data_IF_458243304102
#
_entry.id   IF_458243304102
#
_cell.length_a   1.000
_cell.length_b   1.000
_cell.length_c   1.000
_cell.angle_alpha   90.00
_cell.angle_beta   90.00
_cell.angle_gamma   90.00
#
_symmetry.space_group_name_H-M   'P 1'
#
loop_
_entity.id
_entity.type
_entity.pdbx_description
1 polymer ?
#
# COMPACT_ATOMS: atom_id res chain seq x y z
N UNK A 1 8.20 14.28 9.17
CA UNK A 1 7.59 13.24 9.42
C UNK A 1 8.18 12.32 8.64
N UNK A 2 8.69 12.05 7.49
CA UNK A 2 8.97 11.04 5.93
C UNK A 2 10.26 10.84 6.40
N UNK A 3 10.89 10.89 7.37
CA UNK A 3 11.86 10.49 8.22
C UNK A 3 11.82 8.82 9.16
N UNK A 4 10.39 9.08 9.14
CA UNK A 4 9.85 7.89 10.28
C UNK A 4 10.09 6.55 9.75
N UNK A 5 9.55 6.36 8.02
CA UNK A 5 8.89 5.32 7.16
C UNK A 5 10.50 4.72 6.63
N UNK A 6 11.06 3.83 7.01
CA UNK A 6 11.57 2.52 6.42
C UNK A 6 10.85 1.77 5.18
N UNK A 7 11.39 0.86 4.59
CA UNK A 7 11.15 0.09 3.30
C UNK A 7 10.62 -1.38 4.52
N UNK A 8 9.83 -1.80 3.55
CA UNK A 8 9.19 -3.53 4.16
C UNK A 8 10.36 -4.20 4.71
N UNK A 9 11.36 -3.97 3.50
CA UNK A 9 12.59 -4.81 3.60
C UNK A 9 13.42 -4.39 4.81
N UNK A 10 13.28 -3.20 5.53
CA UNK A 10 14.08 -3.01 6.72
C UNK A 10 13.18 -3.59 8.00
N UNK A 11 11.92 -3.30 7.74
CA UNK A 11 11.37 -3.36 9.24
C UNK A 11 11.18 -5.23 9.23
N UNK A 12 10.52 -5.79 8.00
CA UNK A 12 11.26 -7.09 7.94
C UNK A 12 12.10 -7.74 8.63
N UNK A 13 13.52 -7.15 7.96
CA UNK A 13 14.93 -7.71 8.53
C UNK A 13 15.40 -7.59 9.86
N UNK A 14 14.68 -6.56 10.24
CA UNK A 14 14.64 -6.14 11.97
C UNK A 14 13.79 -6.94 12.71
N UNK A 15 12.51 -7.64 11.99
CA UNK A 15 11.90 -8.74 12.88
C UNK A 15 12.38 -9.65 12.92
N UNK A 16 12.98 -10.21 12.24
CA UNK A 16 13.53 -11.28 12.06
C UNK A 16 12.54 -12.79 12.18
N UNK A 17 13.12 -14.13 12.14
CA UNK A 17 12.05 -15.24 11.94
C UNK A 17 10.95 -15.00 13.41
N UNK A 18 9.61 -15.20 12.87
CA UNK A 18 8.74 -15.11 13.86
C UNK A 18 8.46 -16.37 14.88
N UNK A 19 8.42 -16.13 15.85
CA UNK A 19 8.81 -17.70 16.49
C UNK A 19 7.11 -17.85 17.16
N UNK A 20 6.18 -17.22 16.76
CA UNK A 20 4.54 -17.46 16.45
C UNK A 20 4.32 -15.99 15.69
N UNK A 21 3.02 -17.28 14.95
CA UNK A 21 2.40 -16.15 14.00
C UNK A 21 0.87 -16.26 14.00
N UNK A 22 -0.23 -15.41 13.60
CA UNK A 22 -1.38 -15.47 13.43
C UNK A 22 -1.51 -14.34 12.01
N UNK A 23 -2.78 -14.89 11.37
CA UNK A 23 -2.99 -14.62 9.91
C UNK A 23 -4.03 -14.47 9.22
N UNK A 24 -4.59 -13.61 8.83
CA UNK A 24 -6.09 -13.52 8.65
C UNK A 24 -5.80 -13.30 6.58
N UNK A 25 -5.71 -13.81 5.51
CA UNK A 25 -5.89 -13.47 4.52
C UNK A 25 -7.06 -13.12 3.68
N UNK A 26 -6.90 -12.29 2.85
CA UNK A 26 -7.78 -12.06 1.84
C UNK A 26 -9.94 -12.13 2.22
N UNK A 27 -9.57 -11.14 3.42
CA UNK A 27 -11.05 -10.95 3.77
C UNK A 27 -11.68 -9.86 3.14
N UNK A 28 -12.52 -10.46 2.36
CA UNK A 28 -13.68 -9.52 1.45
C UNK A 28 -14.83 -8.90 2.43
N UNK A 29 -14.58 -7.70 2.14
CA UNK A 29 -16.34 -6.47 2.08
C UNK A 29 -16.12 -5.54 0.65
N UNK A 30 -16.79 -4.94 0.72
CA UNK A 30 -17.01 -3.81 -0.19
C UNK A 30 -16.96 -2.74 0.34
N UNK A 31 -16.05 -1.69 -0.28
CA UNK A 31 -15.77 -0.22 -0.15
C UNK A 31 -16.39 0.59 -0.82
N UNK A 32 -16.97 1.69 -0.33
CA UNK A 32 -17.35 2.99 -0.65
C UNK A 32 -16.48 4.03 -0.35
N UNK A 33 -15.57 3.86 -0.78
CA UNK A 33 -13.90 4.57 -0.55
C UNK A 33 -12.93 4.21 -1.82
N UNK A 34 -11.66 5.26 -1.46
CA UNK A 34 -10.84 4.81 -2.28
C UNK A 34 -11.03 5.65 -3.86
N UNK A 35 -10.91 6.04 -4.41
CA UNK A 35 -11.44 5.46 -6.11
C UNK A 35 -11.03 4.32 -6.99
N UNK A 36 -12.08 4.15 -7.82
CA UNK A 36 -11.75 3.49 -9.05
C UNK A 36 -10.67 3.49 -9.75
N UNK A 37 -10.97 2.56 -11.14
CA UNK A 37 -9.49 2.49 -11.39
C UNK A 37 -9.81 3.52 -12.89
N UNK A 38 -11.20 4.23 -13.07
CA UNK A 38 -11.02 5.50 -13.90
C UNK A 38 -10.69 6.84 -12.79
N UNK A 39 -9.88 6.77 -11.37
CA UNK A 39 -9.71 7.78 -10.54
C UNK A 39 -11.36 8.37 -9.64
N UNK A 40 -12.17 8.10 -10.41
CA UNK A 40 -13.35 8.60 -9.96
C UNK A 40 -13.49 8.15 -8.21
N UNK A 41 -13.78 8.71 -7.34
CA UNK A 41 -14.64 7.88 -5.58
C UNK A 41 -15.60 7.42 -5.95
N UNK A 42 -15.38 6.19 -5.52
CA UNK A 42 -16.38 5.08 -5.03
C UNK A 42 -17.11 5.67 -3.75
N UNK A 43 -18.09 6.72 -4.18
CA UNK A 43 -19.31 7.26 -2.91
C UNK A 43 -20.65 6.92 -3.01
N UNK A 44 -21.05 6.73 -4.34
CA UNK A 44 -21.96 5.68 -4.58
C UNK A 44 -21.71 4.56 -4.68
N UNK A 45 -21.38 3.78 -5.63
CA UNK A 45 -20.94 2.88 -6.04
C UNK A 45 -19.52 1.91 -4.97
N UNK A 46 -19.92 0.85 -4.62
CA UNK A 46 -18.83 0.43 -3.85
C UNK A 46 -18.43 -0.57 -5.00
N UNK A 47 -16.69 -0.55 -4.45
CA UNK A 47 -15.81 -1.79 -5.07
C UNK A 47 -15.49 -2.69 -4.09
N UNK A 48 -15.06 -4.10 -4.47
CA UNK A 48 -14.49 -5.11 -4.09
C UNK A 48 -13.34 -4.75 -2.85
N UNK A 49 -13.00 -4.77 -1.59
CA UNK A 49 -11.95 -5.17 -0.85
C UNK A 49 -11.38 -6.13 0.01
N UNK A 50 -10.06 -6.37 -0.44
CA UNK A 50 -9.65 -7.72 0.40
C UNK A 50 -8.96 -7.55 1.68
N UNK A 51 -8.93 -7.44 2.67
CA UNK A 51 -7.78 -7.10 3.69
C UNK A 51 -7.18 -8.32 4.26
N UNK A 52 -5.92 -8.06 3.88
CA UNK A 52 -4.78 -9.08 5.09
C UNK A 52 -4.44 -8.48 6.26
N UNK A 53 -3.83 -9.37 7.22
CA UNK A 53 -3.56 -9.15 8.68
C UNK A 53 -2.61 -10.28 9.02
N UNK A 54 -1.57 -9.73 9.45
CA UNK A 54 -0.14 -10.68 9.93
C UNK A 54 0.32 -9.78 11.72
N UNK A 55 0.42 -10.57 12.29
CA UNK A 55 0.43 -10.72 13.60
C UNK A 55 1.48 -11.61 14.00
N UNK A 56 3.06 -11.34 14.49
CA UNK A 56 3.91 -12.11 15.04
C UNK A 56 3.90 -11.69 16.12
N UNK A 57 4.14 -12.39 17.22
CA UNK A 57 3.75 -12.47 18.89
C UNK A 57 5.49 -12.38 19.49
N UNK A 58 5.79 -12.13 20.77
CA UNK A 58 7.19 -12.03 20.88
C UNK A 58 7.45 -13.14 21.39
N UNK A 59 6.22 -14.34 22.04
CA UNK A 59 6.54 -14.88 22.47
C UNK A 59 5.94 -16.74 22.27
N UNK A 60 6.15 -17.40 21.93
CA UNK A 60 5.56 -18.37 21.48
C UNK A 60 4.03 -18.93 22.12
N UNK A 61 3.39 -19.77 21.80
CA UNK A 61 2.08 -20.08 21.90
C UNK A 61 2.05 -21.16 23.19
N UNK A 62 2.31 -20.79 24.42
CA UNK A 62 2.89 -21.70 24.94
C UNK A 62 1.71 -22.07 26.20
N UNK A 63 0.91 -20.94 26.56
CA UNK A 63 -0.29 -21.22 27.35
C UNK A 63 -0.92 -22.29 26.14
N UNK A 64 -1.29 -21.57 25.06
CA UNK A 64 -2.57 -22.41 24.45
C UNK A 64 -1.95 -23.64 24.15
N UNK A 65 -1.02 -24.06 23.49
CA UNK A 65 -0.28 -24.82 23.09
C UNK A 65 0.04 -26.43 24.29
N UNK A 66 0.22 -25.64 25.35
CA UNK A 66 -0.16 -26.80 26.42
C UNK A 66 -1.29 -26.95 27.22
N UNK A 67 -1.89 -26.43 26.95
CA UNK A 67 -3.60 -26.50 27.52
C UNK A 67 -4.60 -26.52 26.77
N UNK A 68 -4.49 -26.67 25.15
CA UNK A 68 -5.10 -26.42 24.28
C UNK A 68 -6.04 -26.37 23.91
N UNK A 69 -6.14 -24.86 24.61
CA UNK A 69 -7.78 -23.57 24.95
C UNK A 69 -6.79 -22.34 24.62
N UNK A 70 -7.51 -21.22 24.37
CA UNK A 70 -6.92 -20.17 23.80
C UNK A 70 -6.90 -19.00 24.83
N UNK A 71 -5.27 -18.99 25.10
CA UNK A 71 -4.77 -18.14 26.53
C UNK A 71 -4.67 -16.44 26.22
N UNK A 72 -3.79 -15.73 26.55
CA UNK A 72 -3.31 -14.61 26.70
C UNK A 72 -1.93 -14.58 25.46
N UNK A 73 -1.99 -15.67 25.11
CA UNK A 73 -0.66 -15.68 24.98
C UNK A 73 -0.41 -15.72 22.86
N UNK A 74 -2.16 -15.86 22.55
CA UNK A 74 -2.36 -15.67 21.47
C UNK A 74 -3.49 -14.63 20.45
N UNK A 75 -3.85 -14.60 19.66
CA UNK A 75 -4.93 -13.73 19.03
C UNK A 75 -5.89 -14.93 18.39
N UNK A 76 -7.00 -14.92 19.07
CA UNK A 76 -8.02 -15.81 17.84
C UNK A 76 -8.41 -15.03 16.21
N UNK A 77 -7.97 -16.11 15.31
CA UNK A 77 -7.88 -15.46 13.84
C UNK A 77 -9.40 -14.70 13.97
N UNK A 78 -10.29 -15.85 14.22
CA UNK A 78 -11.84 -15.03 14.08
C UNK A 78 -12.90 -14.22 15.12
N UNK A 79 -11.95 -13.39 15.78
CA UNK A 79 -12.09 -12.68 16.38
C UNK A 79 -11.44 -11.40 15.75
N UNK A 80 -10.08 -11.73 15.49
CA UNK A 80 -9.17 -10.73 14.68
C UNK A 80 -10.17 -10.04 13.04
N UNK A 81 -10.62 -11.51 12.70
CA UNK A 81 -11.46 -11.40 11.35
C UNK A 81 -13.00 -9.93 12.09
N UNK A 82 -13.61 -10.80 12.83
CA UNK A 82 -14.65 -9.46 13.16
C UNK A 82 -14.29 -8.17 13.68
N UNK A 83 -13.10 -8.25 14.40
CA UNK A 83 -12.35 -6.70 14.67
C UNK A 83 -12.25 -5.96 13.22
N UNK A 84 -11.36 -6.81 12.21
CA UNK A 84 -11.45 -6.14 10.68
C UNK A 84 -12.78 -5.29 10.53
N UNK A 85 -13.37 -6.84 10.35
CA UNK A 85 -15.05 -6.57 9.52
C UNK A 85 -15.81 -4.89 10.31
N UNK A 86 -15.59 -5.12 11.65
CA UNK A 86 -16.53 -4.04 12.40
C UNK A 86 -15.68 -2.85 12.44
N UNK A 87 -14.40 -2.64 12.26
CA UNK A 87 -14.01 -1.24 11.71
C UNK A 87 -14.23 -1.23 10.10
N UNK A 88 -14.18 -1.78 9.27
CA UNK A 88 -14.96 -1.54 8.15
C UNK A 88 -16.05 -1.31 7.94
N UNK A 89 -17.00 -1.15 8.73
CA UNK A 89 -18.46 -1.12 7.97
C UNK A 89 -18.82 0.35 8.04
N UNK A 90 -18.19 1.46 8.72
CA UNK A 90 -17.92 2.81 8.57
C UNK A 90 -17.75 2.86 6.27
N UNK A 91 -17.11 2.37 6.18
CA UNK A 91 -16.72 2.38 4.64
C UNK A 91 -17.32 1.48 3.69
N UNK A 92 -18.46 0.43 4.21
CA UNK A 92 -19.40 -0.45 3.55
C UNK A 92 -20.83 0.36 3.13
N UNK A 93 -20.71 1.50 3.81
CA UNK A 93 -22.09 1.97 3.06
C UNK A 93 -21.99 3.73 2.22
N UNK A 94 -23.15 3.94 1.29
CA UNK A 94 -22.82 4.63 0.43
C UNK A 94 -23.00 6.18 1.29
N UNK A 95 -22.49 7.13 1.17
CA UNK A 95 -22.41 8.91 1.10
C UNK A 95 -23.23 9.40 0.27
N UNK A 96 -24.89 9.50 0.93
CA UNK A 96 -25.49 10.57 0.38
C UNK A 96 -25.18 11.95 0.26
N UNK A 97 -25.48 12.61 -0.96
CA UNK A 97 -24.62 13.82 -1.14
C UNK A 97 -24.82 14.80 -0.15
N UNK A 98 -23.57 15.22 0.68
CA UNK A 98 -23.35 16.18 1.44
C UNK A 98 -23.02 17.31 0.44
N UNK A 99 -22.99 17.85 -0.53
CA UNK A 99 -22.73 18.86 -1.58
C UNK A 99 -23.88 19.98 -1.55
N UNK A 100 -25.28 19.55 -1.32
CA UNK A 100 -26.48 20.76 -1.35
C UNK A 100 -26.33 21.41 -0.11
N UNK A 101 -25.98 21.46 0.58
CA UNK A 101 -25.90 22.44 1.71
C UNK A 101 -25.18 23.69 2.04
N UNK A 102 -24.23 23.44 1.46
CA UNK A 102 -22.80 24.35 1.79
C UNK A 102 -22.82 25.89 0.52
N UNK A 103 -23.92 25.58 -0.75
CA UNK A 103 -24.01 26.96 -1.32
C UNK A 103 -25.01 27.50 -1.09
N UNK A 104 -25.92 27.03 0.08
CA UNK A 104 -27.39 27.96 0.69
C UNK A 104 -26.72 28.39 1.74
N UNK A 105 -25.86 28.53 2.56
CA UNK A 105 -25.09 29.16 3.60
C UNK A 105 -24.41 30.24 3.55
N UNK A 106 -23.96 30.74 2.28
CA UNK A 106 -23.48 31.80 2.22
C UNK A 106 -23.96 33.01 2.42
N UNK A 107 -24.41 33.31 3.50
CA UNK A 107 -24.58 34.36 3.90
C UNK A 107 -23.98 35.76 4.70
N UNK A 108 -22.82 36.31 4.32
CA UNK A 108 -22.18 37.42 5.08
C UNK A 108 -21.76 37.18 6.37
N UNK A 109 -20.51 37.30 6.34
CA UNK A 109 -19.34 37.39 8.03
C UNK A 109 -18.24 37.53 7.95
N UNK A 110 -18.06 38.96 7.85
CA UNK A 110 -16.12 39.46 8.53
C UNK A 110 -15.78 38.84 9.77
N UNK A 111 -14.65 37.93 9.98
CA UNK A 111 -13.78 38.34 10.26
C UNK A 111 -13.29 37.33 10.92
N UNK A 112 -11.59 36.56 10.64
CA UNK A 112 -10.48 36.18 11.76
C UNK A 112 -10.30 34.50 11.24
N UNK A 113 -8.90 34.66 10.66
CA UNK A 113 -8.19 33.77 9.73
C UNK A 113 -7.72 33.15 11.39
N UNK A 114 -8.62 31.84 11.47
CA UNK A 114 -8.28 30.74 12.01
C UNK A 114 -7.71 29.55 10.98
N UNK A 115 -7.09 28.83 10.80
CA UNK A 115 -6.91 27.65 9.97
C UNK A 115 -7.53 26.51 10.52
N UNK A 116 -9.04 26.92 9.92
CA UNK A 116 -9.50 25.50 9.70
C UNK A 116 -9.12 24.46 8.74
N UNK A 117 -8.82 23.29 9.35
CA UNK A 117 -8.37 22.61 8.27
C UNK A 117 -9.70 21.63 7.89
N UNK A 118 -10.25 22.47 6.83
CA UNK A 118 -10.89 21.37 6.03
C UNK A 118 -10.94 20.07 5.59
N UNK A 119 -11.72 19.65 6.95
CA UNK A 119 -11.87 18.10 6.76
C UNK A 119 -13.06 17.73 5.53
N UNK A 120 -11.86 17.63 4.29
CA UNK A 120 -12.55 17.35 3.27
C UNK A 120 -12.61 15.81 3.08
N UNK A 121 -14.16 15.13 3.25
CA UNK A 121 -14.71 14.21 3.20
C UNK A 121 -14.43 13.50 2.97
N UNK A 122 -13.27 12.96 2.34
CA UNK A 122 -12.51 11.83 1.00
C UNK A 122 -12.23 10.48 2.07
N UNK A 123 -12.41 9.52 1.35
CA UNK A 123 -12.05 8.18 2.02
C UNK A 123 -10.88 7.71 1.34
N UNK A 124 -9.85 7.99 1.61
CA UNK A 124 -9.05 7.27 0.54
C UNK A 124 -8.55 6.10 1.02
N UNK A 125 -7.78 5.28 0.47
CA UNK A 125 -6.85 4.31 0.18
C UNK A 125 -6.08 4.16 1.67
N UNK A 126 -5.46 5.77 1.88
CA UNK A 126 -4.52 5.56 3.29
C UNK A 126 -5.10 6.06 4.27
N UNK A 127 -6.46 6.10 4.16
CA UNK A 127 -7.26 7.08 5.14
C UNK A 127 -7.67 5.83 5.65
N UNK A 128 -8.55 4.84 4.77
CA UNK A 128 -8.85 3.30 5.19
C UNK A 128 -8.12 2.30 6.41
N UNK A 129 -6.43 2.24 5.95
CA UNK A 129 -5.87 1.28 6.07
C UNK A 129 -5.50 2.25 7.49
N UNK A 130 -5.34 3.64 7.52
CA UNK A 130 -5.31 4.23 8.87
C UNK A 130 -5.83 4.31 10.16
N UNK A 131 -7.23 3.87 9.34
CA UNK A 131 -8.25 3.60 10.80
C UNK A 131 -8.57 2.26 10.70
N UNK A 132 -8.12 1.44 9.75
CA UNK A 132 -7.56 -0.06 9.99
C UNK A 132 -6.81 0.04 11.45
N UNK A 133 -5.72 0.45 11.54
CA UNK A 133 -4.68 0.74 12.13
C UNK A 133 -4.91 1.16 13.42
N UNK A 134 -5.40 2.25 13.37
CA UNK A 134 -5.72 3.05 14.85
C UNK A 134 -7.20 1.97 15.37
N UNK A 135 -7.60 0.95 15.10
CA UNK A 135 -9.17 0.29 15.51
C UNK A 135 -8.08 -0.72 15.95
N UNK A 136 -7.26 -0.90 15.53
CA UNK A 136 -6.57 -2.36 16.21
C UNK A 136 -5.98 -2.34 17.06
N UNK A 137 -5.14 -0.79 16.87
CA UNK A 137 -3.64 -0.60 17.98
C UNK A 137 -3.95 0.09 19.12
N UNK A 138 -4.53 1.15 18.33
CA UNK A 138 -4.88 2.21 19.34
C UNK A 138 -4.28 3.35 19.48
N UNK A 139 -3.62 3.28 18.14
CA UNK A 139 -2.38 4.23 18.01
C UNK A 139 -2.55 4.64 15.93
N UNK A 140 -2.17 5.92 16.52
CA UNK A 140 -2.34 6.73 14.83
C UNK A 140 -0.97 6.04 14.54
N UNK A 141 -1.00 5.62 12.85
CA UNK A 141 -0.41 5.11 12.12
C UNK A 141 0.91 6.65 11.27
N UNK A 142 -0.22 7.62 11.46
CA UNK A 142 0.30 9.15 10.57
C UNK A 142 0.62 9.99 11.67
N UNK A 143 0.95 9.56 12.97
CA UNK A 143 1.38 10.76 13.96
C UNK A 143 0.30 11.87 14.30
N UNK A 144 -0.90 11.77 14.33
CA UNK A 144 -1.66 12.35 15.12
C UNK A 144 -2.61 11.31 15.67
N UNK A 145 -2.54 11.67 17.55
CA UNK A 145 -2.94 10.91 18.54
C UNK A 145 -4.25 11.10 18.41
N UNK A 146 -5.85 10.03 18.69
CA UNK A 146 -6.49 10.39 19.32
C UNK A 146 -6.41 8.59 19.94
N UNK A 147 -6.32 8.85 21.46
CA UNK A 147 -6.63 7.67 21.86
C UNK A 147 -8.09 7.00 21.73
N UNK A 148 -8.04 6.05 21.10
CA UNK A 148 -9.86 5.53 20.71
C UNK A 148 -9.67 4.58 21.92
N UNK A 149 -10.96 4.12 22.83
CA UNK A 149 -11.25 3.27 23.60
C UNK A 149 -10.80 1.67 23.43
N UNK A 150 -9.90 1.05 24.13
CA UNK A 150 -9.50 0.04 24.05
C UNK A 150 -9.36 -0.96 23.23
N UNK A 151 -8.39 -0.94 22.58
CA UNK A 151 -7.44 -1.43 21.08
C UNK A 151 -7.62 -3.13 20.95
N UNK A 152 -8.05 -3.58 20.45
CA UNK A 152 -8.11 -4.63 19.81
C UNK A 152 -7.26 -5.94 20.60
N UNK A 153 -5.71 -5.05 19.54
CA UNK A 153 -4.43 -5.92 19.81
C UNK A 153 -3.78 -5.47 21.33
N UNK A 154 -3.40 -6.50 22.13
CA UNK A 154 -2.74 -5.83 22.99
C UNK A 154 -0.69 -5.82 22.61
N UNK A 155 -0.81 -5.39 21.87
CA UNK A 155 0.77 -4.39 21.65
C UNK A 155 1.97 -4.71 22.48
N UNK A 156 1.77 -5.10 23.67
CA UNK A 156 2.50 -5.70 24.90
C UNK A 156 2.83 -6.91 24.57
N UNK A 157 2.60 -7.82 23.48
CA UNK A 157 2.82 -8.84 23.12
C UNK A 157 2.82 -9.42 21.75
N UNK A 158 2.89 -8.14 20.91
CA UNK A 158 3.05 -8.11 19.17
C UNK A 158 4.62 -7.71 19.08
N UNK A 159 4.86 -8.59 18.61
CA UNK A 159 6.36 -8.24 18.19
C UNK A 159 6.51 -7.44 16.67
N UNK A 160 5.32 -8.16 15.95
CA UNK A 160 4.81 -7.12 14.29
C UNK A 160 3.98 -7.40 13.75
N UNK A 161 3.53 -6.44 13.02
CA UNK A 161 1.90 -6.18 12.73
C UNK A 161 2.24 -5.81 11.27
N UNK A 162 1.47 -6.39 10.10
CA UNK A 162 1.32 -5.67 8.82
C UNK A 162 -0.28 -5.97 8.77
N UNK A 163 -0.39 -4.80 8.20
CA UNK A 163 -2.12 -4.86 7.32
C UNK A 163 -1.78 -4.40 6.02
N UNK A 164 -2.72 -5.04 5.15
CA UNK A 164 -3.05 -5.27 3.60
C UNK A 164 -4.01 -4.78 3.35
N UNK A 165 -4.80 -3.74 2.70
CA UNK A 165 -5.98 -3.24 1.98
C UNK A 165 -5.52 -3.43 0.71
N UNK A 166 -6.34 -4.32 -0.51
CA UNK A 166 -6.18 -4.79 -1.91
C UNK A 166 -7.26 -4.58 -2.12
N UNK A 167 -7.62 -3.47 -3.11
CA UNK A 167 -8.60 -2.85 -3.83
C UNK A 167 -8.70 -3.70 -5.64
N UNK A 168 -8.74 -4.93 -6.02
CA UNK A 168 -8.86 -5.73 -6.95
C UNK A 168 -9.24 -4.90 -8.10
N UNK A 169 -10.18 -4.25 -8.12
CA UNK A 169 -10.85 -3.12 -9.07
C UNK A 169 -10.77 -1.78 -9.29
N UNK A 170 -9.51 -1.60 -8.71
CA UNK A 170 -8.79 -0.25 -8.99
C UNK A 170 -7.90 -0.11 -9.46
N UNK A 171 -7.61 -0.78 -10.43
CA UNK A 171 -6.83 -1.16 -11.55
C UNK A 171 -7.26 -1.23 -13.12
N UNK A 172 -6.44 -0.40 -14.20
CA UNK A 172 -7.30 -0.58 -15.55
C UNK A 172 -6.70 -2.02 -16.00
N UNK A 173 -5.44 -1.60 -16.42
CA UNK A 173 -4.66 -2.89 -16.66
C UNK A 173 -3.94 -3.77 -15.69
N UNK A 174 -4.32 -4.17 -14.69
CA UNK A 174 -3.29 -4.62 -13.90
C UNK A 174 -4.74 -5.75 -13.02
N UNK A 175 -4.37 -6.47 -11.82
CA UNK A 175 -5.18 -6.89 -11.46
C UNK A 175 -5.20 -6.67 -9.29
N UNK A 176 -5.28 -4.99 -9.66
CA UNK A 176 -5.51 -3.84 -8.60
C UNK A 176 -4.26 -3.29 -8.56
N UNK A 177 -4.89 -2.90 -6.74
CA UNK A 177 -4.05 -1.54 -6.30
C UNK A 177 -4.01 -2.32 -5.07
N UNK A 178 -2.44 -2.69 -4.20
CA UNK A 178 -2.88 -2.24 -2.58
C UNK A 178 -2.25 -1.70 -1.84
N UNK A 179 -2.44 -1.13 -0.45
CA UNK A 179 -1.45 -0.36 -0.05
C UNK A 179 -1.16 -1.47 1.83
N UNK A 180 -0.23 -1.30 1.41
CA UNK A 180 0.24 -1.96 3.06
C UNK A 180 1.07 -0.78 3.94
N UNK A 181 0.78 -1.87 5.44
CA UNK A 181 1.10 -0.90 6.12
C UNK A 181 1.98 -1.87 7.29
N UNK A 182 3.16 -1.53 7.55
CA UNK A 182 3.31 -2.64 8.57
C UNK A 182 4.99 -2.03 10.11
N UNK A 183 4.67 -1.94 11.25
CA UNK A 183 5.18 -1.78 12.25
C UNK A 183 6.04 -2.75 12.78
N UNK A 184 7.84 -2.47 13.31
CA UNK A 184 8.32 -3.60 14.58
C UNK A 184 7.92 -2.78 15.74
N UNK A 185 7.69 -3.99 16.91
CA UNK A 185 7.25 -3.19 17.96
C UNK A 185 8.41 -3.31 18.99
N UNK A 186 9.61 -2.52 19.25
CA UNK A 186 10.62 -2.80 19.93
C UNK A 186 9.94 -2.62 21.52
N UNK A 187 9.86 -3.35 22.35
CA UNK A 187 9.66 -3.15 23.63
C UNK A 187 7.93 -3.12 23.90
N UNK A 188 7.60 -3.67 25.19
CA UNK A 188 6.31 -3.78 25.82
C UNK A 188 6.11 -2.12 26.25
N UNK A 189 4.32 -1.96 26.71
CA UNK A 189 4.21 -0.65 27.54
C UNK A 189 4.60 -0.06 28.22
N UNK A 190 4.42 1.24 27.60
CA UNK A 190 5.83 2.46 28.65
C UNK A 190 7.02 3.06 28.11
N UNK A 191 7.34 2.55 27.11
CA UNK A 191 8.80 2.84 25.96
C UNK A 191 8.01 4.09 25.13
N UNK A 192 9.17 5.06 24.69
CA UNK A 192 8.47 5.55 23.94
C UNK A 192 8.53 5.38 22.53
N UNK A 193 7.56 5.38 21.75
CA UNK A 193 6.94 4.81 20.48
C UNK A 193 8.08 4.77 19.19
N UNK A 194 8.83 6.01 19.52
CA UNK A 194 9.29 6.81 18.17
C UNK A 194 11.12 5.99 17.90
N UNK A 195 10.94 5.29 18.53
CA UNK A 195 11.88 3.81 18.19
C UNK A 195 11.36 2.25 17.62
N UNK A 196 10.29 2.49 17.23
CA UNK A 196 9.49 2.00 16.23
C UNK A 196 9.59 2.17 14.94
N UNK A 197 10.56 1.47 13.77
CA UNK A 197 10.01 1.23 12.30
C UNK A 197 9.09 1.17 12.32
N UNK A 198 8.19 2.22 10.85
CA UNK A 198 7.57 1.89 10.61
C UNK A 198 7.43 1.73 8.58
N UNK A 199 7.09 1.42 7.94
CA UNK A 199 6.62 0.67 6.78
C UNK A 199 5.55 1.16 6.30
N UNK A 200 5.24 1.42 4.95
CA UNK A 200 4.15 2.10 4.28
C UNK A 200 4.76 2.27 2.66
N UNK A 201 3.52 1.03 1.73
CA UNK A 201 3.96 0.58 0.41
C UNK A 201 2.79 0.38 -0.01
N UNK A 202 2.67 1.45 -1.15
CA UNK A 202 1.35 1.46 -1.96
C UNK A 202 2.32 0.24 -3.13
N UNK A 203 1.16 -0.67 -4.18
CA UNK A 203 1.41 -1.19 -4.83
C UNK A 203 0.93 -1.61 -6.29
N UNK A 204 0.90 -1.55 -7.38
CA UNK A 204 0.08 -1.76 -8.46
C UNK A 204 0.48 -3.36 -9.09
N UNK A 205 -0.39 -4.05 -9.15
CA UNK A 205 -0.11 -5.45 -9.65
C UNK A 205 -0.67 -5.63 -10.86
N UNK A 206 0.65 -6.43 -11.19
CA UNK A 206 0.27 -7.00 -12.73
C UNK A 206 -0.16 -6.29 -13.96
N UNK A 207 0.36 -4.96 -14.29
CA UNK A 207 -0.36 -4.26 -15.45
C UNK A 207 0.25 -4.96 -16.61
N UNK A 208 -0.93 -5.78 -17.46
CA UNK A 208 -0.73 -6.43 -18.61
C UNK A 208 -0.64 -5.52 -19.65
N UNK A 209 0.83 -4.93 -20.26
CA UNK A 209 0.70 -4.10 -21.20
C UNK A 209 1.46 -4.40 -22.43
N UNK A 210 0.89 -4.24 -23.57
CA UNK A 210 1.56 -4.92 -24.78
C UNK A 210 2.89 -3.68 -25.01
N UNK A 211 3.76 -4.28 -25.14
CA UNK A 211 5.12 -3.37 -25.09
C UNK A 211 6.33 -3.90 -26.08
N UNK A 212 6.61 -2.93 -26.96
CA UNK A 212 8.01 -3.23 -27.98
C UNK A 212 9.18 -3.69 -26.96
N UNK A 213 9.82 -4.78 -26.84
CA UNK A 213 10.84 -4.81 -26.21
C UNK A 213 11.77 -6.32 -26.93
N UNK A 214 12.83 -6.12 -27.01
CA UNK A 214 13.47 -7.45 -27.25
C UNK A 214 14.65 -7.09 -27.97
N UNK A 215 15.61 -8.05 -27.89
CA UNK A 215 17.49 -7.99 -29.43
C UNK A 215 17.04 -8.38 -30.15
N UNK A 216 16.45 -9.64 -30.68
CA UNK A 216 16.41 -10.05 -31.68
C UNK A 216 15.52 -9.38 -32.84
N UNK A 217 15.76 -8.77 -34.33
CA UNK A 217 14.96 -8.15 -35.11
C UNK A 217 13.52 -8.20 -35.10
N UNK A 218 13.03 -9.99 -34.94
CA UNK A 218 11.51 -10.48 -35.29
C UNK A 218 10.84 -10.06 -34.20
N UNK A 219 11.46 -9.48 -32.60
CA UNK A 219 10.75 -9.02 -31.38
C UNK A 219 10.67 -7.29 -31.49
N UNK A 220 11.54 -6.90 -32.60
CA UNK A 220 11.28 -4.89 -32.89
C UNK A 220 9.91 -5.13 -33.96
N UNK A 221 9.24 -6.31 -34.07
CA UNK A 221 7.76 -5.84 -35.20
C UNK A 221 6.88 -5.84 -34.81
N UNK A 222 6.67 -6.54 -33.20
CA UNK A 222 5.10 -6.47 -32.76
C UNK A 222 5.59 -6.35 -31.50
N UNK A 223 4.68 -6.17 -30.35
CA UNK A 223 4.20 -5.97 -29.52
C UNK A 223 4.27 -6.80 -28.44
N UNK A 224 4.60 -7.45 -27.69
CA UNK A 224 4.25 -8.48 -26.67
C UNK A 224 3.73 -8.31 -25.43
N UNK A 225 3.48 -8.85 -24.37
CA UNK A 225 2.90 -8.67 -23.24
C UNK A 225 4.22 -8.44 -22.75
N UNK A 226 4.30 -7.44 -21.60
CA UNK A 226 5.10 -7.11 -19.98
C UNK A 226 4.32 -7.18 -18.95
N UNK A 227 4.22 -8.35 -18.32
CA UNK A 227 3.26 -7.81 -16.85
C UNK A 227 4.44 -7.14 -15.98
N UNK A 228 4.08 -6.24 -15.74
CA UNK A 228 4.57 -5.23 -14.62
C UNK A 228 3.79 -4.94 -13.37
N UNK A 229 4.60 -5.25 -11.82
CA UNK A 229 4.26 -5.21 -10.74
C UNK A 229 5.30 -3.58 -10.24
N UNK A 230 4.78 -2.48 -9.70
CA UNK A 230 5.18 -1.89 -9.29
C UNK A 230 4.87 -1.46 -7.37
N UNK A 231 6.04 -1.31 -7.12
CA UNK A 231 5.83 -1.02 -5.02
C UNK A 231 6.55 0.42 -5.38
N UNK A 232 6.12 1.11 -4.56
CA UNK A 232 6.38 2.51 -3.94
C UNK A 232 7.00 2.10 -2.71
N UNK A 233 7.73 2.09 -2.21
CA UNK A 233 8.22 1.94 -0.74
C UNK A 233 8.32 3.36 -0.10
N UNK A 234 8.40 3.25 1.87
CA UNK A 234 7.98 4.56 2.17
C UNK A 234 7.01 5.45 1.66
N UNK A 235 6.37 5.11 1.12
CA UNK A 235 4.77 5.79 0.73
C UNK A 235 4.17 6.45 1.64
N UNK A 236 4.01 7.73 1.73
CA UNK A 236 3.30 8.80 3.02
C UNK A 236 2.49 10.00 1.83
N UNK A 237 1.78 9.27 1.26
CA UNK A 237 0.83 9.95 0.45
C UNK A 237 -0.56 9.71 0.78
N UNK A 238 -1.50 10.64 1.43
CA UNK A 238 -3.15 10.69 1.57
C UNK A 238 -4.23 10.80 0.34
N UNK A 239 -3.61 11.10 -0.66
CA UNK A 239 -4.68 11.21 -2.05
C UNK A 239 -3.93 9.36 -2.81
N UNK A 240 -5.03 9.15 -3.42
CA UNK A 240 -5.23 7.85 -3.61
C UNK A 240 -4.41 8.22 -5.67
N UNK A 241 -3.46 8.64 -5.42
CA UNK A 241 -2.39 9.25 -6.27
C UNK A 241 -2.19 7.70 -7.64
N UNK A 242 -2.51 6.41 -7.01
CA UNK A 242 -2.20 5.41 -7.64
C UNK A 242 -2.75 5.19 -9.03
N UNK A 243 -4.11 5.92 -9.43
CA UNK A 243 -4.12 6.35 -10.85
C UNK A 243 -3.42 7.18 -11.51
N UNK A 244 -3.15 8.06 -11.40
CA UNK A 244 -2.00 8.29 -12.28
C UNK A 244 -0.99 7.79 -12.35
N UNK A 245 -0.18 6.93 -11.07
CA UNK A 245 0.86 6.58 -11.08
C UNK A 245 0.55 5.74 -12.50
N UNK A 246 -0.12 4.55 -12.10
CA UNK A 246 -0.43 3.83 -13.51
C UNK A 246 -0.79 4.35 -14.52
N UNK A 247 -0.75 5.20 -14.73
CA UNK A 247 -0.84 6.15 -16.08
C UNK A 247 0.72 6.80 -16.66
N UNK A 248 1.54 6.80 -15.38
CA UNK A 248 2.73 7.03 -15.96
C UNK A 248 3.20 5.62 -16.32
N UNK A 249 3.26 4.43 -15.26
CA UNK A 249 3.57 3.53 -15.97
C UNK A 249 3.55 2.64 -17.39
N UNK A 250 1.96 2.71 -17.36
CA UNK A 250 1.55 2.44 -18.80
C UNK A 250 1.86 3.03 -20.09
N UNK A 251 2.12 4.59 -19.88
CA UNK A 251 2.43 5.17 -20.89
C UNK A 251 3.91 4.93 -21.65
N UNK A 252 4.79 4.86 -20.34
CA UNK A 252 5.97 4.54 -20.36
C UNK A 252 6.32 2.81 -21.00
N UNK A 253 5.24 2.00 -20.69
CA UNK A 253 5.76 1.14 -21.11
C UNK A 253 4.69 0.68 -22.69
N UNK A 254 4.16 1.48 -23.16
CA UNK A 254 3.65 1.77 -24.51
C UNK A 254 4.44 1.90 -25.45
N UNK A 255 5.35 3.51 -25.02
CA UNK A 255 6.15 4.36 -25.69
C UNK A 255 7.47 3.51 -25.80
N UNK A 256 7.34 2.54 -24.95
CA UNK A 256 8.72 1.68 -24.69
C UNK A 256 9.40 1.25 -26.39
N UNK A 257 11.02 1.51 -26.85
CA UNK A 257 11.58 0.39 -27.71
C UNK A 257 12.82 -0.15 -27.54
N UNK A 258 12.85 -0.45 -25.62
CA UNK A 258 14.12 -0.92 -25.56
C UNK A 258 14.57 -2.60 -25.62
N UNK A 259 15.84 -2.99 -26.16
CA UNK A 259 16.15 -4.25 -26.34
C UNK A 259 15.57 -4.86 -24.68
N UNK A 260 15.81 -4.22 -23.66
CA UNK A 260 16.02 -5.46 -22.27
C UNK A 260 15.35 -4.94 -21.38
N UNK A 261 14.58 -5.55 -20.45
CA UNK A 261 13.78 -5.37 -19.88
C UNK A 261 14.76 -4.32 -18.72
N UNK A 262 15.72 -5.24 -18.22
CA UNK A 262 16.73 -3.62 -17.37
C UNK A 262 16.67 -2.55 -18.12
N UNK A 263 16.94 -2.14 -18.91
CA UNK A 263 16.94 -0.59 -19.39
C UNK A 263 15.36 -0.33 -19.40
N UNK A 264 14.25 -0.91 -19.75
CA UNK A 264 13.06 -0.34 -19.12
C UNK A 264 12.44 -0.21 -17.80
N UNK A 265 13.38 -1.19 -17.14
CA UNK A 265 13.19 -0.55 -15.61
C UNK A 265 13.55 0.49 -15.30
N UNK A 266 15.07 0.57 -15.53
CA UNK A 266 15.92 1.67 -15.28
C UNK A 266 15.19 2.92 -15.86
N UNK A 267 14.79 3.32 -16.60
CA UNK A 267 13.49 4.22 -17.19
C UNK A 267 12.25 4.48 -16.65
N UNK A 268 12.23 3.14 -16.39
CA UNK A 268 10.30 3.46 -15.56
C UNK A 268 10.84 3.94 -14.10
N UNK A 269 11.64 3.02 -13.84
CA UNK A 269 12.23 3.85 -12.18
C UNK A 269 12.64 5.55 -11.82
N UNK A 270 13.35 5.70 -13.32
CA UNK A 270 13.43 7.39 -13.33
C UNK A 270 12.42 8.31 -13.35
N UNK A 271 11.30 7.37 -14.44
CA UNK A 271 9.95 8.16 -14.67
C UNK A 271 8.88 8.40 -13.43
N UNK A 272 9.15 7.01 -12.74
CA UNK A 272 8.55 7.08 -11.59
C UNK A 272 8.66 8.27 -10.13
N UNK A 273 10.11 8.21 -10.28
CA UNK A 273 10.92 8.92 -8.76
C UNK A 273 10.63 10.63 -9.65
N UNK A 274 9.92 11.06 -10.73
CA UNK A 274 10.66 12.43 -11.35
C UNK A 274 9.98 13.38 -10.04
N UNK A 275 10.36 14.51 -10.04
CA UNK A 275 9.59 15.51 -8.37
C UNK A 275 8.53 15.77 -8.72
N UNK A 276 7.72 16.09 -9.97
CA UNK A 276 6.41 16.07 -10.27
C UNK A 276 5.91 14.90 -9.68
N UNK A 277 5.97 14.16 -9.32
CA UNK A 277 5.23 12.66 -9.02
C UNK A 277 5.25 12.79 -7.38
N UNK A 278 6.42 12.56 -7.41
CA UNK A 278 6.84 12.23 -5.74
C UNK A 278 6.71 13.71 -4.87
N UNK A 279 6.15 15.12 -5.69
CA UNK A 279 6.26 16.12 -4.83
C UNK A 279 7.44 15.83 -3.59
N UNK A 280 7.22 16.31 -2.40
CA UNK A 280 8.14 16.75 -1.45
C UNK A 280 8.23 15.39 -0.63
N UNK A 281 7.85 13.98 -0.86
CA UNK A 281 8.22 12.59 -0.88
C UNK A 281 9.60 12.06 -1.17
N UNK A 282 10.86 12.92 -1.08
CA UNK A 282 12.11 12.80 -1.87
C UNK A 282 12.92 10.96 -1.35
N UNK A 283 11.97 10.63 -0.49
CA UNK A 283 12.95 9.19 0.10
C UNK A 283 11.90 8.35 -0.46
N UNK A 284 11.25 8.21 -1.35
CA UNK A 284 10.56 7.21 -1.93
C UNK A 284 11.54 6.06 -2.91
N UNK A 285 11.27 4.88 -2.66
CA UNK A 285 12.00 3.79 -3.18
C UNK A 285 10.98 3.06 -3.97
N UNK A 286 11.28 2.45 -5.17
CA UNK A 286 10.82 1.96 -6.15
C UNK A 286 11.36 0.74 -6.56
N UNK A 287 10.08 -0.46 -5.87
CA UNK A 287 10.77 -1.78 -6.51
C UNK A 287 10.08 -2.23 -7.57
N UNK A 288 10.36 -2.15 -8.98
CA UNK A 288 9.66 -2.66 -10.29
C UNK A 288 9.93 -4.41 -10.63
N UNK A 289 8.97 -5.01 -10.73
CA UNK A 289 9.33 -6.41 -11.03
C UNK A 289 8.14 -6.62 -12.73
N UNK A 290 8.83 -7.39 -13.84
CA UNK A 290 8.53 -7.27 -14.99
C UNK A 290 8.97 -8.86 -15.18
N UNK A 291 7.68 -9.95 -15.88
CA UNK A 291 7.73 -10.61 -16.80
C UNK A 291 7.63 -10.40 -18.11
N UNK A 292 8.38 -11.17 -19.02
CA UNK A 292 8.36 -11.58 -20.45
C UNK A 292 7.40 -13.28 -20.40
N UNK A 293 6.23 -13.14 -20.16
CA UNK A 293 5.54 -14.68 -20.59
C UNK A 293 6.01 -15.62 -21.29
N UNK A 294 6.27 -14.65 -22.93
CA UNK A 294 6.82 -15.46 -24.23
C UNK A 294 8.09 -15.87 -24.40
N UNK A 295 8.62 -15.49 -23.96
CA UNK A 295 10.03 -15.22 -24.24
C UNK A 295 11.03 -16.47 -24.16
N UNK A 296 10.76 -17.69 -23.07
CA UNK A 296 11.48 -19.00 -23.22
C UNK A 296 10.47 -19.60 -23.26
N UNK A 297 10.23 -20.92 -23.85
CA UNK A 297 9.09 -22.07 -24.27
C UNK A 297 8.97 -22.55 -23.07
N UNK A 298 10.13 -22.92 -22.47
CA UNK A 298 9.90 -24.36 -21.54
C UNK A 298 10.05 -23.36 -20.04
N UNK A 299 9.88 -22.21 -19.68
CA UNK A 299 9.28 -21.49 -18.62
C UNK A 299 8.32 -20.82 -18.74
N UNK A 300 7.18 -20.71 -17.19
CA UNK A 300 5.70 -19.55 -17.31
C UNK A 300 6.17 -18.30 -17.85
N UNK A 301 7.67 -17.29 -17.46
CA UNK A 301 7.99 -16.45 -17.97
C UNK A 301 10.04 -16.52 -16.71
N UNK A 302 10.43 -15.78 -18.25
CA UNK A 302 11.70 -15.06 -17.02
C UNK A 302 10.80 -13.59 -16.89
N UNK A 303 12.02 -13.02 -15.53
CA UNK A 303 11.48 -12.30 -14.55
C UNK A 303 12.71 -11.43 -14.55
N UNK A 304 12.83 -9.95 -14.43
CA UNK A 304 13.52 -8.79 -13.93
C UNK A 304 12.99 -8.27 -13.00
N UNK A 305 13.67 -8.26 -12.04
CA UNK A 305 13.37 -6.62 -10.68
C UNK A 305 14.97 -5.70 -10.77
N UNK A 306 14.31 -4.14 -10.65
CA UNK A 306 14.96 -2.93 -10.80
C UNK A 306 14.53 -2.54 -9.55
N UNK A 307 15.06 -2.60 -8.76
CA UNK A 307 15.17 -1.46 -7.73
C UNK A 307 15.95 0.03 -7.23
N UNK A 308 15.49 0.95 -7.08
CA UNK A 308 16.14 2.39 -7.18
C UNK A 308 15.49 3.45 -6.20
N UNK A 309 16.18 4.48 -5.87
CA UNK A 309 15.30 5.94 -5.50
C UNK A 309 16.32 5.92 -4.13
N UNK A 310 15.74 5.90 -2.95
CA UNK A 310 16.75 6.92 -1.35
C UNK A 310 17.25 5.32 -0.71
N UNK A 311 18.48 5.28 -1.31
CA UNK A 311 19.37 4.55 -0.34
C UNK A 311 19.94 3.58 -1.21
N UNK A 312 19.30 3.32 -2.85
CA UNK A 312 20.03 2.41 -3.57
C UNK A 312 21.08 3.87 -4.72
N UNK A 313 21.75 3.10 -5.41
CA UNK A 313 23.03 3.86 -6.73
C UNK A 313 21.72 4.02 -7.31
N UNK A 314 22.00 4.89 -7.98
CA UNK A 314 21.72 5.82 -9.34
C UNK A 314 21.38 4.74 -10.45
N UNK A 315 20.26 4.40 -11.08
CA UNK A 315 20.05 2.88 -12.20
C UNK A 315 21.32 4.07 -13.17
N UNK A 316 21.98 2.58 -13.78
CA UNK A 316 22.84 3.21 -15.29
C UNK A 316 22.07 3.53 -16.17
N UNK A 317 21.97 5.08 -16.53
CA UNK A 317 21.63 5.42 -17.70
C UNK A 317 21.92 4.65 -18.73
N UNK A 318 20.40 3.74 -19.70
CA UNK A 318 21.09 3.61 -20.86
C UNK A 318 21.56 4.54 -22.01
N UNK A 319 22.26 4.12 -22.94
CA UNK A 319 22.49 4.83 -23.99
C UNK A 319 21.38 5.38 -24.45
N UNK A 320 21.10 6.99 -24.64
CA UNK A 320 20.41 7.47 -25.98
C UNK A 320 20.19 6.33 -27.21
N UNK A 321 19.14 5.85 -26.83
CA UNK A 321 18.89 5.34 -28.19
C UNK A 321 17.80 6.36 -29.66
#
# INVERSE_FOLDING_TARGET
>A
MADTFVSDFQVRSLVGEPCAAVSVRNLSTNLYAASDAWGRKCTAAPQPCLISAEVHFKQPFGTAAANDQLGADTVHYGNLSKAILERMKRFTVPREQEQEQEQRGSGNGNGDHSVQENNNNNFTLAYVIHDLWVGLTGWAHFGSVKEEEKPFLDISSIRFLSLTVTLPKASLLGDGVSMTCSQFFKNGPGEKMRENLISASLKIHNLKVPTLVGVNPHERRAKQFVVTSVTVERYFRMDDYYSELEGVVVKALEESSYETLEALGAHLAEKILEPDHRKDHTKWQVHIRMEKPTAVPLADCPIVEVRAGYGFPAPGRPAAS
#
